data_IF_073594651565
#
_entry.id   IF_073594651565
#
_cell.length_a   1.000
_cell.length_b   1.000
_cell.length_c   1.000
_cell.angle_alpha   90.00
_cell.angle_beta   90.00
_cell.angle_gamma   90.00
#
_symmetry.space_group_name_H-M   'P 1'
#
loop_
_entity.id
_entity.type
_entity.pdbx_description
1 polymer ?
#
# COMPACT_ATOMS: atom_id res chain seq x y z
N UNK A 1 0.04 -51.08 12.03
CA UNK A 1 1.55 -50.03 12.55
C UNK A 1 1.99 -49.11 11.24
N UNK A 2 2.55 -50.45 10.18
CA UNK A 2 3.92 -49.86 9.50
C UNK A 2 2.96 -49.37 7.91
N UNK A 3 1.40 -49.81 7.88
CA UNK A 3 0.83 -48.79 6.60
C UNK A 3 0.80 -47.36 6.87
N UNK A 4 0.03 -47.19 8.19
CA UNK A 4 -0.62 -45.80 9.15
C UNK A 4 1.21 -45.01 8.64
N UNK A 5 2.15 -45.75 9.14
CA UNK A 5 3.34 -44.63 9.03
C UNK A 5 3.85 -44.50 7.60
N UNK A 6 3.64 -45.53 6.96
CA UNK A 6 3.93 -45.10 5.07
C UNK A 6 2.60 -43.48 4.79
N UNK A 7 1.92 -44.31 4.78
CA UNK A 7 0.48 -43.33 4.58
C UNK A 7 0.96 -41.67 5.40
N UNK A 8 1.32 -41.85 6.30
CA UNK A 8 1.39 -40.44 6.89
C UNK A 8 2.87 -39.80 6.45
N UNK A 9 3.65 -40.56 6.01
CA UNK A 9 4.87 -40.29 5.49
C UNK A 9 4.59 -39.26 4.06
N UNK A 10 3.90 -40.49 3.09
CA UNK A 10 3.36 -39.76 1.64
C UNK A 10 2.76 -38.68 1.83
N UNK A 11 1.30 -38.36 2.99
CA UNK A 11 1.11 -37.45 3.08
C UNK A 11 2.11 -36.04 3.27
N UNK A 12 2.97 -36.03 3.98
CA UNK A 12 3.60 -35.10 5.08
C UNK A 12 4.13 -34.05 3.50
N UNK A 13 4.84 -35.45 3.23
CA UNK A 13 6.42 -35.04 1.84
C UNK A 13 5.30 -34.85 0.51
N UNK A 14 4.21 -35.30 0.07
CA UNK A 14 3.27 -34.81 -0.82
C UNK A 14 2.52 -33.45 -0.59
N UNK A 15 1.98 -33.13 0.56
CA UNK A 15 0.96 -32.36 0.47
C UNK A 15 2.12 -31.32 0.73
N UNK A 16 2.62 -30.57 1.86
CA UNK A 16 3.91 -30.00 2.31
C UNK A 16 4.62 -29.55 1.08
N UNK A 17 4.87 -30.12 0.51
CA UNK A 17 5.63 -28.79 -1.52
C UNK A 17 4.65 -28.52 -2.31
N UNK A 18 3.10 -28.83 -2.31
CA UNK A 18 2.11 -28.55 -3.25
C UNK A 18 1.48 -27.74 -2.09
N UNK A 19 1.21 -27.14 -1.47
CA UNK A 19 0.67 -26.03 -0.57
C UNK A 19 1.71 -24.97 -1.02
N UNK A 20 3.00 -25.11 -0.47
CA UNK A 20 3.81 -24.93 -0.65
C UNK A 20 4.45 -23.96 -2.09
N UNK A 21 3.86 -24.86 -3.19
CA UNK A 21 4.22 -24.22 -4.53
C UNK A 21 3.33 -24.39 -4.98
N UNK A 22 2.21 -24.20 -4.48
CA UNK A 22 0.38 -23.38 -4.86
C UNK A 22 1.28 -22.09 -4.57
N UNK A 23 1.60 -21.70 -3.24
CA UNK A 23 1.36 -20.84 -2.32
C UNK A 23 2.38 -19.65 -3.11
N UNK A 24 3.66 -20.05 -3.65
CA UNK A 24 4.38 -19.64 -4.35
C UNK A 24 4.34 -19.04 -5.37
N UNK A 25 3.27 -19.74 -6.46
CA UNK A 25 2.86 -19.83 -7.54
C UNK A 25 1.87 -18.37 -7.17
N UNK A 26 0.77 -18.24 -6.76
CA UNK A 26 -0.13 -17.74 -5.98
C UNK A 26 0.55 -15.97 -5.68
N UNK A 27 1.58 -16.02 -4.88
CA UNK A 27 1.97 -15.08 -4.27
C UNK A 27 2.73 -14.37 -5.35
N UNK A 28 3.87 -14.79 -6.49
CA UNK A 28 3.62 -14.45 -7.21
C UNK A 28 2.94 -13.55 -8.30
N UNK A 29 1.88 -14.08 -8.41
CA UNK A 29 0.59 -13.08 -9.14
C UNK A 29 -0.04 -11.98 -8.10
N UNK A 30 -0.22 -12.19 -7.05
CA UNK A 30 -0.39 -11.45 -6.26
C UNK A 30 0.50 -10.14 -5.35
N UNK A 31 1.59 -10.56 -5.45
CA UNK A 31 2.70 -9.58 -4.84
C UNK A 31 3.85 -9.18 -6.29
N UNK A 32 4.40 -7.84 -5.87
CA UNK A 32 5.22 -7.18 -7.27
C UNK A 32 4.87 -6.11 -7.57
N UNK A 33 5.63 -5.66 -8.73
CA UNK A 33 5.71 -4.64 -9.36
C UNK A 33 4.67 -4.60 -10.50
N UNK A 34 3.31 -3.65 -10.47
CA UNK A 34 2.29 -3.92 -11.02
C UNK A 34 2.11 -1.86 -11.75
N UNK A 35 1.93 -2.07 -13.06
CA UNK A 35 1.50 -0.87 -13.62
C UNK A 35 -0.14 -1.12 -14.31
N UNK A 36 -0.52 0.42 -13.67
CA UNK A 36 -2.30 0.64 -14.25
C UNK A 36 -2.29 1.65 -14.92
N UNK A 37 -3.00 1.79 -15.86
CA UNK A 37 -3.37 3.44 -16.19
C UNK A 37 -4.27 4.43 -14.99
N UNK A 38 -5.40 4.10 -14.89
CA UNK A 38 -6.11 4.39 -13.96
C UNK A 38 -6.56 3.57 -12.72
N UNK A 39 -7.09 4.00 -11.77
CA UNK A 39 -8.06 3.29 -10.41
C UNK A 39 -8.93 2.75 -11.07
N UNK A 40 -9.69 2.67 -12.14
CA UNK A 40 -10.42 1.56 -12.27
C UNK A 40 -10.16 -0.18 -12.84
N UNK A 41 -8.77 0.18 -13.09
CA UNK A 41 -8.26 -1.02 -13.49
C UNK A 41 -7.17 -1.63 -12.27
N UNK A 42 -7.51 -1.31 -11.28
CA UNK A 42 -6.41 -1.95 -9.92
C UNK A 42 -7.45 -3.11 -9.76
N UNK A 43 -8.92 -2.94 -9.79
CA UNK A 43 -10.04 -3.51 -9.19
C UNK A 43 -9.17 -4.69 -7.87
N UNK A 44 -8.84 -4.05 -6.99
CA UNK A 44 -8.61 -4.67 -5.55
C UNK A 44 -8.46 -4.08 -4.47
N UNK A 45 -9.63 -4.21 -3.60
CA UNK A 45 -10.41 -3.67 -2.39
C UNK A 45 -9.25 -2.90 -1.41
N UNK A 46 -8.42 -3.93 -1.34
CA UNK A 46 -7.68 -3.17 -0.20
C UNK A 46 -6.61 -2.19 -0.56
N UNK A 47 -6.41 -1.81 -1.73
CA UNK A 47 -5.46 -0.99 -2.51
C UNK A 47 -6.59 0.57 -2.96
N UNK A 48 -8.14 0.04 -2.93
CA UNK A 48 -8.90 0.95 -3.53
C UNK A 48 -9.63 1.69 -2.05
N UNK A 49 -9.04 1.09 -1.10
CA UNK A 49 -9.50 2.02 0.53
C UNK A 49 -8.31 2.84 0.01
N UNK A 50 -7.60 2.60 -0.10
CA UNK A 50 -6.45 3.96 -0.05
C UNK A 50 -5.76 4.38 -1.19
N UNK A 51 -6.24 4.20 -2.13
CA UNK A 51 -5.94 4.84 -3.67
C UNK A 51 -6.96 5.89 -3.74
N UNK A 52 -6.74 7.11 -4.21
CA UNK A 52 -7.52 8.08 -4.93
C UNK A 52 -8.33 7.62 -5.77
N UNK A 53 -9.84 8.23 -6.13
CA UNK A 53 -10.26 7.55 -7.68
C UNK A 53 -10.06 8.42 -8.88
N UNK A 54 -9.10 9.63 -8.44
CA UNK A 54 -8.49 9.99 -9.74
C UNK A 54 -7.26 9.78 -10.17
N UNK A 55 -6.26 8.94 -9.50
CA UNK A 55 -4.99 8.58 -9.44
C UNK A 55 -5.22 8.16 -11.11
N UNK A 56 -3.72 8.20 -11.92
CA UNK A 56 -3.12 8.13 -13.16
C UNK A 56 -2.23 7.25 -13.37
N UNK A 57 -1.89 6.77 -14.14
CA UNK A 57 0.18 6.65 -14.22
C UNK A 57 0.21 5.45 -12.99
N UNK A 58 -0.22 4.13 -12.49
CA UNK A 58 0.06 3.85 -11.21
C UNK A 58 0.84 3.02 -11.45
N UNK A 59 1.78 3.38 -10.25
CA UNK A 59 2.71 1.68 -10.60
C UNK A 59 3.13 1.44 -8.79
N UNK A 60 2.07 -0.08 -8.43
CA UNK A 60 2.17 -0.19 -7.26
C UNK A 60 2.90 -1.58 -6.91
N UNK A 61 3.19 -1.55 -6.11
CA UNK A 61 3.95 -2.58 -5.33
C UNK A 61 3.87 -2.91 -4.21
N UNK A 62 3.34 -4.31 -4.20
CA UNK A 62 2.28 -5.31 -3.13
C UNK A 62 2.91 -6.67 -2.76
N UNK A 63 2.46 -6.00 -1.26
CA UNK A 63 3.64 -7.41 -0.33
C UNK A 63 2.21 -7.28 0.38
N UNK A 64 2.60 -8.71 1.48
CA UNK A 64 1.94 -9.60 2.06
C UNK A 64 1.38 -8.06 2.91
N UNK A 65 1.94 -7.11 4.01
CA UNK A 65 1.35 -6.80 4.62
C UNK A 65 1.02 -5.19 4.50
N UNK A 66 0.98 -4.71 2.97
CA UNK A 66 0.81 -3.36 2.69
C UNK A 66 0.96 -3.05 0.99
N UNK A 67 0.82 -2.08 0.55
CA UNK A 67 1.32 -1.64 -0.59
C UNK A 67 2.07 -0.44 -0.97
N UNK A 68 2.99 -0.14 -2.05
CA UNK A 68 3.62 1.11 -2.25
C UNK A 68 2.71 1.54 -3.72
N UNK A 69 2.65 2.90 -4.09
CA UNK A 69 2.26 3.15 -5.16
C UNK A 69 2.84 4.88 -5.35
N UNK A 70 3.21 4.70 -6.50
CA UNK A 70 3.26 6.21 -7.19
C UNK A 70 2.84 5.95 -8.63
N UNK A 71 1.90 7.16 -8.52
CA UNK A 71 0.59 7.77 -9.58
C UNK A 71 0.53 9.48 -9.40
N UNK A 72 -0.13 9.70 -10.63
CA UNK A 72 0.08 11.32 -11.27
C UNK A 72 -1.54 11.94 -10.36
N UNK A 73 -1.65 12.78 -9.77
CA UNK A 73 -2.74 13.03 -9.54
C UNK A 73 -2.89 14.70 -8.87
N UNK A 74 -3.82 15.41 -9.15
CA UNK A 74 -3.89 17.13 -8.73
C UNK A 74 -3.39 16.96 -6.84
N UNK A 75 -3.16 18.17 -6.87
CA UNK A 75 -3.21 18.40 -4.73
C UNK A 75 -4.66 18.10 -5.02
N UNK A 76 -5.47 19.39 -5.22
CA UNK A 76 -6.85 19.60 -5.21
C UNK A 76 -7.82 17.98 -4.96
N UNK A 77 -7.57 17.19 -5.71
CA UNK A 77 -7.78 16.23 -6.29
C UNK A 77 -7.78 15.06 -4.96
N UNK A 78 -6.33 15.14 -4.98
CA UNK A 78 -5.92 14.19 -3.33
C UNK A 78 -6.28 15.04 -2.00
N UNK A 79 -6.37 16.05 -1.64
CA UNK A 79 -6.72 16.83 -0.44
C UNK A 79 -8.12 16.92 -0.68
N UNK A 80 -9.02 16.84 -1.32
CA UNK A 80 -10.70 16.45 -1.66
C UNK A 80 -10.80 14.86 -0.99
N UNK A 81 -10.20 13.78 -1.92
CA UNK A 81 -10.02 12.47 -1.25
C UNK A 81 -9.20 12.20 0.17
N UNK A 82 -8.91 13.14 0.77
CA UNK A 82 -8.04 12.90 2.38
C UNK A 82 -9.34 13.32 3.30
N UNK A 83 -9.38 14.55 2.86
CA UNK A 83 -10.88 15.66 3.66
C UNK A 83 -12.09 14.75 3.99
N UNK A 84 -12.44 13.92 2.71
CA UNK A 84 -13.58 12.67 2.73
C UNK A 84 -13.06 11.83 3.35
N UNK A 85 -11.97 10.97 3.51
CA UNK A 85 -11.84 9.88 4.08
C UNK A 85 -11.71 10.48 5.58
N UNK A 86 -11.31 11.54 6.00
CA UNK A 86 -11.27 11.94 7.65
C UNK A 86 -12.64 12.29 8.40
N UNK A 87 -13.73 13.04 7.27
CA UNK A 87 -14.92 12.84 8.20
C UNK A 87 -15.65 11.88 7.50
N UNK A 88 -15.09 10.77 7.08
CA UNK A 88 -16.05 9.78 7.01
C UNK A 88 -15.62 8.88 7.91
N UNK A 89 -14.24 8.96 8.66
CA UNK A 89 -13.60 8.34 10.14
C UNK A 89 -14.67 9.17 11.18
N UNK A 90 -14.81 9.89 11.08
CA UNK A 90 -16.11 10.79 11.96
C UNK A 90 -15.00 10.68 13.84
N UNK A 91 -14.00 10.85 14.04
CA UNK A 91 -13.45 10.81 15.21
C UNK A 91 -12.81 9.16 15.68
N UNK A 92 -13.23 8.43 14.71
CA UNK A 92 -12.83 7.24 15.04
C UNK A 92 -10.89 6.28 14.59
N UNK A 93 -10.43 7.80 14.38
CA UNK A 93 -8.89 7.72 13.72
C UNK A 93 -8.13 7.27 15.37
N UNK A 94 -7.48 6.03 15.37
CA UNK A 94 -6.45 6.27 16.78
C UNK A 94 -5.53 7.14 16.95
N UNK A 95 -5.25 8.32 15.82
CA UNK A 95 -3.80 9.39 16.00
C UNK A 95 -4.93 10.65 15.78
N UNK A 96 -5.27 11.91 16.26
CA UNK A 96 -5.86 12.92 15.33
C UNK A 96 -5.22 13.48 14.31
N UNK A 97 -6.43 13.66 13.46
CA UNK A 97 -5.01 14.51 12.16
C UNK A 97 -4.35 16.10 12.14
N UNK A 98 -4.91 16.39 13.56
CA UNK A 98 -3.77 17.73 13.97
C UNK A 98 -2.44 17.39 14.58
N UNK A 99 -2.64 15.93 15.53
CA UNK A 99 -1.05 15.09 16.37
C UNK A 99 0.09 14.66 14.84
N UNK A 100 -0.93 14.10 13.81
CA UNK A 100 -0.10 14.00 12.44
C UNK A 100 0.65 14.43 11.31
N UNK A 101 0.13 15.94 11.87
CA UNK A 101 -0.27 17.08 10.46
C UNK A 101 0.05 16.66 9.34
N UNK A 102 -0.50 17.80 8.25
CA UNK A 102 -1.20 18.12 7.34
C UNK A 102 -0.79 19.01 6.39
N UNK A 103 -0.66 18.41 5.31
CA UNK A 103 0.21 19.28 4.27
C UNK A 103 1.53 20.17 4.80
N UNK A 104 1.96 19.89 5.47
CA UNK A 104 3.57 20.31 6.17
C UNK A 104 4.60 19.83 4.73
N UNK A 105 5.93 20.73 4.35
CA UNK A 105 6.42 20.42 3.25
C UNK A 105 7.95 19.16 4.23
N UNK A 106 7.86 18.40 3.43
CA UNK A 106 9.33 17.62 4.38
C UNK A 106 10.52 17.36 3.14
N UNK A 107 11.60 17.43 3.97
CA UNK A 107 12.72 16.97 3.22
C UNK A 107 12.70 15.27 2.79
N UNK A 108 13.98 14.84 1.85
CA UNK A 108 14.15 13.92 1.58
C UNK A 108 14.41 12.83 2.67
N UNK A 109 15.56 14.09 3.42
CA UNK A 109 15.88 13.13 4.51
C UNK A 109 14.81 12.13 5.31
N UNK A 110 13.30 12.49 5.17
CA UNK A 110 12.46 12.46 5.99
C UNK A 110 11.40 11.05 5.42
N UNK A 111 11.78 10.87 4.27
CA UNK A 111 11.46 9.75 3.55
C UNK A 111 11.99 9.00 4.05
N UNK A 112 11.08 8.15 4.88
CA UNK A 112 11.22 6.48 5.92
C UNK A 112 11.94 5.89 4.47
N UNK A 113 12.26 4.80 4.67
CA UNK A 113 13.00 3.75 3.97
C UNK A 113 11.58 2.54 3.47
N UNK A 114 10.47 3.38 3.59
CA UNK A 114 9.13 2.91 2.90
C UNK A 114 9.44 2.65 1.64
N UNK A 115 10.23 3.59 0.78
CA UNK A 115 10.41 3.12 -0.47
C UNK A 115 11.91 2.15 -1.16
N UNK A 116 12.88 2.05 -0.05
CA UNK A 116 13.70 1.35 -0.71
C UNK A 116 13.86 0.83 -1.48
N UNK A 117 14.73 -0.03 -2.35
CA UNK A 117 14.28 -1.12 -3.53
C UNK A 117 13.73 -0.32 -4.33
N UNK A 118 12.88 0.52 -4.45
CA UNK A 118 12.06 0.65 -5.57
C UNK A 118 12.96 1.73 -6.87
N UNK A 119 13.08 1.83 -8.26
CA UNK A 119 13.66 2.87 -8.63
C UNK A 119 12.63 3.76 -9.31
N UNK A 120 12.46 4.21 -7.82
CA UNK A 120 11.15 5.69 -8.39
C UNK A 120 11.81 6.82 -7.82
N UNK A 121 11.43 7.83 -8.79
CA UNK A 121 12.47 8.89 -8.24
C UNK A 121 11.61 9.60 -7.15
N UNK A 122 12.67 9.95 -6.00
CA UNK A 122 12.65 10.32 -4.74
C UNK A 122 12.39 11.76 -4.50
N UNK A 123 10.99 12.56 -4.39
CA UNK A 123 11.46 14.09 -4.65
C UNK A 123 12.42 14.47 -3.49
N UNK A 124 12.81 15.64 -3.48
CA UNK A 124 13.67 16.29 -3.14
C UNK A 124 12.94 17.25 -2.00
N UNK A 125 11.72 17.42 -1.79
CA UNK A 125 10.52 17.87 -1.16
C UNK A 125 9.44 17.16 -1.90
N UNK A 126 8.31 16.98 -0.08
CA UNK A 126 7.32 16.52 -0.94
C UNK A 126 6.60 17.25 0.35
N UNK A 127 4.67 17.37 -0.10
CA UNK A 127 3.67 17.69 0.71
C UNK A 127 3.38 16.34 1.32
N UNK A 128 3.17 16.52 2.65
CA UNK A 128 2.92 15.05 3.59
C UNK A 128 1.66 14.62 4.06
N UNK A 129 0.67 14.09 3.86
CA UNK A 129 0.18 13.95 4.22
C UNK A 129 -0.37 12.48 4.97
N UNK A 130 -1.65 12.71 5.18
CA UNK A 130 -1.61 11.01 6.52
C UNK A 130 -3.66 10.38 6.09
N UNK A 131 -3.88 9.38 5.90
CA UNK A 131 -5.00 9.01 5.93
C UNK A 131 -5.59 8.54 7.65
N UNK A 132 -6.51 8.85 8.05
CA UNK A 132 -7.01 7.98 9.35
C UNK A 132 -5.88 6.85 9.51
N UNK A 133 -6.19 6.83 10.82
CA UNK A 133 -5.17 5.40 11.45
C UNK A 133 -6.01 4.48 12.48
N UNK A 134 -5.79 3.29 11.79
CA UNK A 134 -7.06 2.23 12.43
C UNK A 134 -6.01 2.09 13.75
N UNK A 135 -6.93 1.30 14.60
CA UNK A 135 -6.65 1.18 15.78
C UNK A 135 -5.68 -0.39 15.80
N UNK A 136 -5.01 -1.14 15.18
CA UNK A 136 -4.46 -1.64 15.16
C UNK A 136 -2.85 -1.29 13.87
N UNK A 137 -3.13 -0.25 13.45
CA UNK A 137 -2.07 1.05 12.60
C UNK A 137 -2.23 0.78 11.57
N UNK A 138 -3.22 0.37 10.93
CA UNK A 138 -3.51 0.47 9.32
C UNK A 138 -3.72 2.03 9.18
N UNK A 139 -3.07 2.14 8.22
CA UNK A 139 -3.16 3.52 7.32
C UNK A 139 -2.36 3.69 6.02
N UNK A 140 -2.15 5.32 5.43
CA UNK A 140 -1.35 5.70 4.37
C UNK A 140 -0.83 6.73 4.74
N UNK A 141 0.18 6.79 4.29
CA UNK A 141 0.99 8.14 4.15
C UNK A 141 0.83 8.12 2.17
N UNK A 142 0.74 9.75 2.20
CA UNK A 142 1.05 10.47 1.06
C UNK A 142 2.18 11.43 0.92
N UNK A 143 2.99 11.44 -0.20
CA UNK A 143 3.92 12.47 -0.42
C UNK A 143 3.81 13.09 -2.02
N UNK A 144 3.20 14.17 -1.62
CA UNK A 144 3.06 15.17 -2.78
C UNK A 144 4.11 15.67 -3.59
N UNK A 145 4.76 15.84 -4.25
CA UNK A 145 5.61 16.37 -5.28
C UNK A 145 5.03 17.10 -6.04
N UNK A 146 5.20 18.36 -5.79
CA UNK A 146 4.37 19.79 -6.40
C UNK A 146 5.10 20.15 -7.68
N UNK A 147 6.39 19.58 -7.98
CA UNK A 147 7.03 20.10 -9.21
C UNK A 147 6.18 18.87 -10.41
N UNK A 148 6.16 17.50 -10.37
CA UNK A 148 5.96 16.75 -11.20
C UNK A 148 4.11 16.06 -11.05
N UNK A 149 3.67 16.68 -9.93
CA UNK A 149 1.77 16.01 -9.47
C UNK A 149 1.88 14.77 -9.21
N UNK A 150 3.33 14.31 -8.44
CA UNK A 150 3.56 12.53 -8.31
C UNK A 150 3.12 12.53 -7.19
N UNK A 151 2.40 11.50 -6.64
CA UNK A 151 2.36 11.01 -4.91
C UNK A 151 3.08 9.95 -5.04
N UNK A 152 4.44 9.63 -4.06
CA UNK A 152 4.29 8.26 -3.35
C UNK A 152 3.84 8.18 -2.55
N UNK A 153 3.36 7.02 -2.00
CA UNK A 153 2.31 6.84 -1.15
C UNK A 153 3.16 5.10 -0.15
N UNK A 154 2.61 4.75 0.78
CA UNK A 154 2.72 3.89 1.81
C UNK A 154 1.63 3.56 2.50
N UNK A 155 1.43 2.20 2.53
CA UNK A 155 0.13 1.64 2.90
C UNK A 155 0.01 0.39 3.39
N UNK A 156 -0.01 0.69 5.19
CA UNK A 156 -0.07 -1.24 5.60
C UNK A 156 -1.56 -1.21 6.01
N UNK A 157 -1.73 -2.95 6.12
CA UNK A 157 -2.80 -3.20 6.00
C UNK A 157 -3.05 -4.30 7.58
N UNK A 158 -2.24 -3.84 8.57
CA UNK A 158 -2.13 -4.30 10.06
C UNK A 158 -3.81 -4.47 10.28
#
# INVERSE_FOLDING_TARGET
MKTFAVTTIIATFAFIPVCAGVSSIVDSQRFGVFKYDTYADVCDFRIERYLPPHARTITLDKYAMGHRAMYAITLEDLTEYLDKLWADADGRSFVSREDLGHGESIADEQFDHSFDGLDWPIPESAIHFHSPVQSDGGGADYYFDTRTSTVLQHAGYW
#
